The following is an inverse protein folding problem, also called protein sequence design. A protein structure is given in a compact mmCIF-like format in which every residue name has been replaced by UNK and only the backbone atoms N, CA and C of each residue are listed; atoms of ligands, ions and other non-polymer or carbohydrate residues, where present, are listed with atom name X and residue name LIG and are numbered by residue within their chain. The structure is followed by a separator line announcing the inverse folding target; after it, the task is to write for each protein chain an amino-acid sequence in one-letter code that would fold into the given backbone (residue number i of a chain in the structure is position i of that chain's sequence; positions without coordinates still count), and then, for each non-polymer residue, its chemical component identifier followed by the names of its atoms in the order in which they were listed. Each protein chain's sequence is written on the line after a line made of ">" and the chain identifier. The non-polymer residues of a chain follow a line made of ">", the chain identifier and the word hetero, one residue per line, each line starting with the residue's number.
data_IF_784540039238
#
_entry.id   IF_784540039238
#
_cell.length_a   1.000
_cell.length_b   1.000
_cell.length_c   1.000
_cell.angle_alpha   90.00
_cell.angle_beta   90.00
_cell.angle_gamma   90.00
#
_symmetry.space_group_name_H-M   'P 1'
#
loop_
_entity.id
_entity.type
_entity.pdbx_description
1 polymer ?
#
# COMPACT_ATOMS: atom_id res chain seq x y z
N UNK A 1 1.55 -1.86 -10.94
CA UNK A 1 1.78 -1.05 -11.55
C UNK A 1 2.53 0.09 -10.97
N UNK A 2 3.48 0.02 -9.86
CA UNK A 2 3.85 0.95 -9.16
C UNK A 2 5.12 0.77 -10.41
N UNK A 3 6.07 2.12 -10.15
CA UNK A 3 7.19 2.64 -10.61
C UNK A 3 8.21 3.71 -10.21
N UNK A 4 9.53 3.36 -10.40
CA UNK A 4 10.37 3.93 -9.34
C UNK A 4 10.13 5.39 -9.96
N UNK A 5 9.85 5.89 -10.78
CA UNK A 5 9.86 6.91 -10.93
C UNK A 5 8.37 7.58 -10.16
N UNK A 6 7.24 6.96 -9.49
CA UNK A 6 6.34 6.92 -8.29
C UNK A 6 6.99 7.39 -6.83
N UNK A 7 8.42 6.48 -6.65
CA UNK A 7 8.74 6.25 -5.65
C UNK A 7 9.99 8.02 -5.18
N UNK A 8 10.10 8.32 -4.36
CA UNK A 8 10.54 9.43 -4.06
C UNK A 8 11.25 8.63 -2.52
N UNK A 9 12.22 8.46 -3.16
CA UNK A 9 12.72 7.81 -1.27
C UNK A 9 13.41 8.57 -1.02
N UNK A 10 13.91 9.47 -1.07
CA UNK A 10 14.04 11.12 -0.59
C UNK A 10 13.48 11.48 0.71
N UNK A 11 12.39 12.02 -0.14
CA UNK A 11 11.37 12.83 0.70
C UNK A 11 10.46 11.76 1.54
N UNK A 12 10.87 10.01 1.32
CA UNK A 12 9.84 8.75 1.85
C UNK A 12 8.43 8.92 1.68
N UNK A 13 8.25 9.19 0.06
CA UNK A 13 6.70 9.18 -0.28
C UNK A 13 6.91 7.83 -1.64
N UNK A 14 5.92 7.18 -2.08
CA UNK A 14 5.25 6.98 -3.04
C UNK A 14 3.70 7.73 -3.63
N UNK A 15 3.61 7.30 -4.46
CA UNK A 15 2.40 8.09 -5.63
C UNK A 15 1.87 6.58 -6.28
N UNK A 16 0.55 6.21 -6.06
CA UNK A 16 -0.41 5.27 -6.68
C UNK A 16 -1.10 6.54 -7.89
N UNK A 17 -0.43 6.00 -8.86
CA UNK A 17 -1.28 6.56 -10.02
C UNK A 17 -1.65 5.59 -11.17
N UNK A 18 -1.81 4.36 -11.21
CA UNK A 18 -2.30 3.16 -12.13
C UNK A 18 -2.28 1.96 -11.08
N UNK A 19 -2.97 1.25 -11.87
CA UNK A 19 -3.27 -0.26 -11.84
C UNK A 19 -3.12 -1.12 -12.86
N UNK A 20 -2.97 -2.31 -12.36
CA UNK A 20 -2.79 -3.19 -13.45
C UNK A 20 -3.43 -4.51 -13.28
N UNK A 21 -4.77 -4.69 -14.57
CA UNK A 21 -6.18 -5.51 -14.72
C UNK A 21 -5.32 -6.41 -15.77
N UNK A 22 -5.67 -7.92 -15.50
CA UNK A 22 -5.99 -8.74 -16.56
C UNK A 22 -7.46 -9.13 -16.61
N UNK A 23 -7.38 -9.07 -18.03
CA UNK A 23 -8.82 -8.70 -18.89
C UNK A 23 -8.76 -10.36 -18.87
N UNK A 24 -9.99 -10.44 -19.44
CA UNK A 24 -10.75 -11.89 -19.41
C UNK A 24 -10.00 -12.43 -20.87
N UNK A 25 -9.52 -11.69 -21.98
CA UNK A 25 -8.46 -12.40 -22.81
C UNK A 25 -7.10 -12.53 -22.54
N UNK A 26 -6.90 -12.65 -21.03
CA UNK A 26 -5.44 -12.84 -20.88
C UNK A 26 -4.30 -11.44 -20.78
N UNK A 27 -4.94 -10.75 -21.04
CA UNK A 27 -3.61 -9.57 -21.42
C UNK A 27 -3.50 -8.67 -20.21
N UNK A 28 -2.83 -8.01 -20.00
CA UNK A 28 -2.18 -7.13 -18.60
C UNK A 28 -2.63 -6.28 -19.42
N UNK A 29 -3.21 -5.06 -18.77
CA UNK A 29 -3.33 -3.77 -19.14
C UNK A 29 -3.55 -3.04 -17.94
N UNK A 30 -2.02 -1.51 -18.15
CA UNK A 30 -2.48 -0.67 -16.96
C UNK A 30 -3.35 0.69 -17.79
N UNK A 31 -4.02 0.78 -16.45
CA UNK A 31 -5.02 1.62 -16.10
C UNK A 31 -4.80 2.74 -15.13
N UNK A 32 -5.53 3.73 -15.06
CA UNK A 32 -5.58 5.03 -14.36
C UNK A 32 -6.48 4.14 -13.15
N UNK A 33 -6.57 4.60 -11.76
CA UNK A 33 -7.60 3.93 -11.15
C UNK A 33 -8.96 4.46 -11.67
N UNK A 34 -9.64 3.72 -11.17
CA UNK A 34 -11.23 3.85 -11.37
C UNK A 34 -11.86 5.04 -10.70
N UNK A 35 -10.88 5.76 -9.53
CA UNK A 35 -11.38 6.61 -8.72
C UNK A 35 -10.56 7.56 -8.53
N UNK A 36 -10.87 9.12 -8.68
CA UNK A 36 -9.64 10.15 -8.13
C UNK A 36 -9.06 9.63 -6.75
N UNK A 37 -9.82 9.46 -6.00
CA UNK A 37 -9.30 8.61 -4.52
C UNK A 37 -8.12 7.62 -4.55
N UNK A 38 -8.33 7.13 -6.17
CA UNK A 38 -7.43 5.30 -6.42
C UNK A 38 -6.08 6.17 -6.47
N UNK A 39 -5.92 7.32 -6.87
CA UNK A 39 -4.32 8.06 -7.02
C UNK A 39 -4.75 9.03 -5.91
N UNK A 40 -3.11 8.71 -4.94
CA UNK A 40 -2.80 9.06 -3.47
C UNK A 40 -1.54 9.06 -3.30
N UNK A 41 -0.75 9.75 -2.46
CA UNK A 41 0.62 9.76 -2.21
C UNK A 41 0.31 9.24 -0.58
N UNK A 42 1.44 8.40 -0.32
CA UNK A 42 1.48 7.43 0.77
C UNK A 42 2.69 8.32 1.40
N UNK A 43 3.37 8.44 2.67
CA UNK A 43 4.13 8.33 3.77
C UNK A 43 4.86 6.81 4.10
N UNK A 44 6.32 6.63 3.56
CA UNK A 44 7.05 5.52 4.03
C UNK A 44 7.04 5.93 5.37
N UNK A 45 7.42 4.72 5.81
CA UNK A 45 8.43 4.45 7.56
C UNK A 45 9.62 4.21 6.83
N UNK A 46 11.01 5.03 7.40
CA UNK A 46 12.16 5.01 7.00
C UNK A 46 12.70 3.20 6.86
N UNK A 47 12.22 2.22 7.65
CA UNK A 47 12.37 1.02 7.08
C UNK A 47 12.20 0.57 5.96
N UNK A 48 10.75 0.55 5.71
CA UNK A 48 10.29 0.53 3.67
C UNK A 48 11.42 1.09 3.01
N UNK A 49 11.82 2.59 3.19
CA UNK A 49 12.71 2.95 2.41
C UNK A 49 13.87 2.22 2.26
N UNK A 50 14.77 1.80 3.46
CA UNK A 50 15.69 1.39 3.17
C UNK A 50 15.75 -0.01 2.57
N UNK A 51 14.53 -0.97 2.92
CA UNK A 51 14.13 -2.01 1.89
C UNK A 51 14.41 -1.68 0.41
N UNK A 52 13.52 -0.55 0.26
CA UNK A 52 12.93 0.19 -1.29
C UNK A 52 14.40 0.63 -1.64
N UNK A 53 15.52 0.70 -1.02
CA UNK A 53 16.47 1.18 -1.50
C UNK A 53 17.49 0.02 -2.04
N UNK A 54 17.70 -0.94 -0.49
CA UNK A 54 18.20 -2.42 -1.08
C UNK A 54 17.91 -3.18 -2.20
N UNK A 55 16.17 -3.07 -2.32
CA UNK A 55 15.45 -4.03 -3.50
C UNK A 55 15.72 -2.92 -5.03
N UNK A 56 16.18 -2.05 -4.86
CA UNK A 56 16.52 -0.83 -6.48
C UNK A 56 18.18 -1.62 -6.93
N UNK A 57 19.11 -1.29 -5.64
CA UNK A 57 20.01 -1.65 -6.13
C UNK A 57 20.50 -3.08 -6.30
N UNK A 58 19.76 -3.83 -5.58
CA UNK A 58 19.98 -5.72 -6.43
C UNK A 58 18.40 -5.79 -7.99
N UNK A 59 18.15 -5.13 -8.08
CA UNK A 59 17.39 -5.12 -9.13
C UNK A 59 18.52 -4.16 -10.50
N UNK A 60 18.94 -3.45 -9.91
CA UNK A 60 20.54 -2.98 -10.69
C UNK A 60 21.21 -4.31 -11.38
N UNK A 61 21.71 -4.45 -9.98
CA UNK A 61 22.65 -5.53 -10.41
C UNK A 61 22.70 -6.39 -11.18
N UNK A 62 21.19 -7.19 -10.89
CA UNK A 62 20.79 -8.48 -11.40
C UNK A 62 20.63 -7.76 -13.06
N UNK A 63 20.28 -6.70 -13.45
CA UNK A 63 20.09 -6.26 -14.46
C UNK A 63 21.59 -6.29 -15.94
N UNK A 64 22.44 -5.88 -14.96
CA UNK A 64 23.75 -5.36 -14.96
C UNK A 64 24.27 -6.66 -15.58
N UNK A 65 24.34 -7.89 -14.97
CA UNK A 65 24.63 -9.20 -14.74
C UNK A 65 23.94 -9.66 -16.14
N UNK A 66 22.51 -9.73 -16.55
CA UNK A 66 21.70 -9.78 -17.89
C UNK A 66 21.99 -9.02 -19.42
N UNK A 67 23.10 -7.87 -19.06
CA UNK A 67 23.32 -7.16 -20.12
C UNK A 67 22.30 -6.27 -20.10
N UNK A 68 21.54 -5.83 -19.07
CA UNK A 68 20.15 -5.26 -19.55
C UNK A 68 20.61 -3.83 -19.84
N UNK A 69 21.39 -3.60 -19.07
CA UNK A 69 21.32 -2.11 -18.66
C UNK A 69 21.25 -1.63 -17.92
N UNK A 70 21.49 -0.36 -16.83
CA UNK A 70 20.63 0.05 -15.90
C UNK A 70 19.00 0.10 -16.24
N UNK A 71 18.08 -0.34 -15.31
CA UNK A 71 16.98 0.07 -15.14
C UNK A 71 16.48 1.78 -15.27
N UNK A 72 15.83 1.76 -16.28
CA UNK A 72 15.34 3.68 -16.72
C UNK A 72 13.98 3.77 -15.05
N UNK A 73 13.79 5.07 -14.80
CA UNK A 73 12.54 5.33 -13.38
C UNK A 73 11.84 4.64 -13.99
N UNK A 74 11.14 5.06 -15.38
CA UNK A 74 10.12 3.97 -15.79
C UNK A 74 9.79 2.88 -15.71
N UNK A 75 10.42 1.70 -15.14
CA UNK A 75 10.74 0.41 -14.32
C UNK A 75 9.88 0.06 -13.88
N UNK A 76 9.16 -1.25 -13.64
CA UNK A 76 8.32 -1.46 -12.31
C UNK A 76 9.08 -2.04 -11.27
N UNK A 77 8.70 -1.31 -10.16
CA UNK A 77 9.64 -1.60 -8.77
C UNK A 77 9.36 -3.11 -8.59
N UNK A 78 7.95 -3.76 -9.05
CA UNK A 78 7.83 -5.28 -8.83
C UNK A 78 7.83 -6.12 -9.91
N UNK A 79 8.93 -5.92 -10.90
CA UNK A 79 9.42 -6.67 -12.48
C UNK A 79 9.31 -8.12 -12.03
N UNK A 80 9.33 -8.89 -13.26
CA UNK A 80 9.79 -10.22 -13.37
C UNK A 80 10.94 -10.08 -13.71
N UNK A 81 11.86 -11.20 -13.43
CA UNK A 81 13.26 -11.21 -13.71
C UNK A 81 13.97 -10.44 -14.69
N UNK A 82 13.14 -10.96 -16.13
CA UNK A 82 13.55 -9.91 -17.15
C UNK A 82 13.52 -8.71 -17.14
N UNK A 83 12.89 -8.37 -16.41
CA UNK A 83 11.64 -6.95 -16.27
C UNK A 83 10.40 -6.58 -17.00
N UNK A 84 9.96 -8.05 -17.08
CA UNK A 84 8.41 -7.92 -17.48
C UNK A 84 7.48 -7.52 -16.62
N UNK A 85 5.80 -7.20 -17.14
CA UNK A 85 5.09 -7.28 -16.02
C UNK A 85 4.39 -8.29 -15.29
N UNK A 86 4.60 -8.84 -13.80
CA UNK A 86 4.04 -9.81 -13.08
C UNK A 86 2.47 -9.94 -13.51
N UNK A 87 2.11 -10.95 -13.53
CA UNK A 87 0.54 -11.44 -13.59
C UNK A 87 0.11 -10.81 -12.35
N UNK A 88 -1.36 -10.09 -12.28
CA UNK A 88 -1.68 -10.36 -10.61
C UNK A 88 -1.60 -11.64 -10.01
N UNK A 89 -2.40 -12.60 -11.14
CA UNK A 89 -2.85 -13.52 -10.47
C UNK A 89 -1.35 -14.46 -10.25
N UNK A 90 -0.37 -14.31 -10.90
CA UNK A 90 0.74 -14.99 -10.73
C UNK A 90 1.66 -14.33 -9.19
N UNK A 91 1.09 -13.19 -8.89
CA UNK A 91 1.92 -12.80 -7.59
C UNK A 91 1.06 -13.06 -6.58
N UNK A 92 -0.54 -13.57 -6.70
CA UNK A 92 -1.36 -14.07 -5.53
C UNK A 92 -1.12 -15.55 -5.51
N UNK A 93 -0.32 -15.68 -6.52
CA UNK A 93 -0.16 -17.71 -6.18
C UNK A 93 1.12 -17.93 -5.65
N UNK A 94 1.99 -16.91 -6.12
CA UNK A 94 3.57 -17.10 -5.52
C UNK A 94 3.39 -16.65 -4.16
N UNK A 95 2.79 -15.90 -3.60
CA UNK A 95 2.60 -15.09 -1.99
C UNK A 95 2.04 -16.40 -1.52
N UNK A 96 0.68 -17.39 -1.86
CA UNK A 96 -0.09 -18.37 -1.09
C UNK A 96 0.71 -19.42 -0.70
N UNK A 97 1.84 -19.67 -1.99
CA UNK A 97 3.04 -20.50 -1.49
C UNK A 97 3.90 -20.60 -0.55
N UNK A 98 4.28 -18.85 -0.85
CA UNK A 98 5.22 -18.50 0.28
C UNK A 98 4.78 -18.75 1.61
N UNK A 99 3.37 -18.60 2.15
CA UNK A 99 2.53 -18.10 3.08
C UNK A 99 2.31 -19.83 3.80
N UNK A 100 2.37 -20.85 2.44
CA UNK A 100 2.22 -22.13 3.02
C UNK A 100 3.03 -23.28 3.41
N UNK A 101 4.82 -22.09 2.76
CA UNK A 101 5.89 -22.98 3.30
C UNK A 101 5.93 -22.22 4.65
N UNK A 102 5.76 -21.10 5.12
CA UNK A 102 5.67 -20.72 6.03
C UNK A 102 4.96 -21.29 7.33
N UNK A 103 3.89 -21.71 7.38
CA UNK A 103 2.98 -22.28 7.96
C UNK A 103 1.95 -20.86 8.43
N UNK A 104 1.74 -20.06 7.56
CA UNK A 104 0.97 -19.01 7.66
C UNK A 104 -0.17 -18.83 6.59
N UNK A 105 -1.62 -18.63 7.72
CA UNK A 105 -2.68 -18.23 6.63
C UNK A 105 -3.13 -16.62 6.45
N UNK A 106 -2.22 -16.31 5.68
CA UNK A 106 -2.13 -15.12 5.21
C UNK A 106 -1.99 -14.39 3.84
N UNK A 107 -3.25 -13.65 3.41
CA UNK A 107 -3.22 -13.31 2.37
C UNK A 107 -2.80 -12.13 1.67
N UNK A 108 -2.88 -11.50 0.51
CA UNK A 108 -2.27 -10.11 0.18
C UNK A 108 -3.20 -9.33 0.54
N UNK A 109 -5.00 -9.33 0.44
CA UNK A 109 -5.61 -8.49 1.20
C UNK A 109 -5.93 -8.57 2.57
N UNK A 110 -5.43 -9.84 3.62
CA UNK A 110 -5.92 -9.67 4.98
C UNK A 110 -4.18 -8.86 5.57
N UNK A 111 -3.23 -8.39 4.57
CA UNK A 111 -2.11 -7.64 4.79
C UNK A 111 -3.09 -6.12 4.80
N UNK A 112 -3.64 -5.78 4.26
CA UNK A 112 -4.82 -4.62 3.92
C UNK A 112 -5.39 -4.32 4.99
N UNK A 113 -6.24 -5.59 5.37
CA UNK A 113 -6.70 -5.25 6.77
C UNK A 113 -6.17 -4.90 8.22
N UNK A 114 -4.83 -6.02 8.07
CA UNK A 114 -3.73 -5.43 9.21
C UNK A 114 -3.82 -4.26 9.03
N UNK A 115 -3.35 -3.28 8.17
CA UNK A 115 -2.44 -2.11 8.02
C UNK A 115 -4.00 -1.28 8.44
N UNK A 116 -5.32 -1.45 8.36
CA UNK A 116 -6.44 -0.71 8.62
C UNK A 116 -6.38 -1.05 9.86
N UNK A 117 -6.33 -1.92 10.68
CA UNK A 117 -7.02 -2.11 12.13
C UNK A 117 -5.13 -1.77 12.67
N UNK A 118 -4.00 -1.78 12.24
CA UNK A 118 -3.26 -1.19 12.70
C UNK A 118 -3.36 0.19 13.43
N UNK A 119 -3.55 1.30 12.22
CA UNK A 119 -3.93 2.46 12.74
C UNK A 119 -4.87 3.12 13.41
N UNK A 120 -6.06 2.22 13.22
CA UNK A 120 -7.02 2.63 14.02
C UNK A 120 -6.76 1.93 15.49
N UNK A 121 -5.95 1.58 16.22
CA UNK A 121 -5.06 0.99 17.31
C UNK A 121 -4.52 1.89 17.56
N UNK A 122 -3.99 2.67 17.02
CA UNK A 122 -3.24 3.88 16.49
C UNK A 122 -3.68 5.28 17.47
N UNK A 123 -5.15 5.05 17.02
CA UNK A 123 -5.73 6.15 17.12
C UNK A 123 -5.99 7.19 16.02
N UNK A 124 -5.41 6.75 14.71
CA UNK A 124 -5.58 7.77 13.70
C UNK A 124 -7.08 7.94 13.42
N UNK A 125 -7.66 8.97 12.80
CA UNK A 125 -9.06 9.18 12.50
C UNK A 125 -9.42 8.51 11.18
N UNK A 126 -10.96 8.68 10.71
CA UNK A 126 -11.09 7.61 9.91
C UNK A 126 -10.86 8.58 8.53
N UNK A 127 -10.72 9.64 8.35
CA UNK A 127 -10.68 10.44 6.91
C UNK A 127 -9.21 10.00 6.80
N UNK A 128 -8.32 9.92 7.42
CA UNK A 128 -6.69 9.51 7.38
C UNK A 128 -6.61 8.72 7.20
N UNK A 129 -7.09 7.51 7.41
CA UNK A 129 -7.27 5.90 6.91
C UNK A 129 -7.64 5.52 5.16
N UNK A 130 -8.99 6.03 5.78
CA UNK A 130 -9.64 6.54 4.23
C UNK A 130 -9.09 7.00 3.10
N UNK A 131 -8.12 7.54 3.17
CA UNK A 131 -7.46 8.37 1.83
C UNK A 131 -6.18 7.63 1.73
N UNK A 132 -5.44 7.14 2.93
CA UNK A 132 -4.44 6.26 3.01
C UNK A 132 -4.33 4.68 1.88
N UNK A 133 -5.70 4.17 2.35
CA UNK A 133 -6.10 3.15 1.97
C UNK A 133 -7.13 3.61 0.58
N UNK A 134 -6.92 4.32 -0.10
CA UNK A 134 -7.71 4.79 -1.28
C UNK A 134 -9.13 4.69 -1.38
N UNK A 135 -9.77 4.52 0.13
CA UNK A 135 -11.26 4.15 -0.61
C UNK A 135 -11.97 5.42 -0.80
N UNK A 136 -13.41 5.25 -1.83
CA UNK A 136 -13.76 6.57 -2.68
C UNK A 136 -14.95 7.04 -1.31
N UNK A 137 -15.18 6.59 -0.26
CA UNK A 137 -15.24 7.35 0.47
C UNK A 137 -14.58 6.48 2.12
N UNK A 138 -15.09 7.73 3.26
CA UNK A 138 -14.90 7.31 4.65
C UNK A 138 -15.94 5.99 4.74
N UNK A 139 -17.36 6.02 4.59
CA UNK A 139 -18.57 5.03 4.54
C UNK A 139 -17.89 3.82 4.50
N UNK A 140 -17.09 3.63 3.25
CA UNK A 140 -16.27 2.36 3.32
C UNK A 140 -15.46 1.52 3.84
N UNK A 141 -14.58 2.70 5.01
CA UNK A 141 -13.77 2.56 6.13
C UNK A 141 -14.50 2.33 7.19
N UNK A 142 -15.80 3.16 7.70
CA UNK A 142 -16.32 2.79 8.71
C UNK A 142 -17.27 1.36 8.65
N UNK A 143 -17.91 1.06 7.50
CA UNK A 143 -18.78 0.00 6.99
C UNK A 143 -17.71 -1.56 7.21
N UNK A 144 -16.57 -1.51 6.85
CA UNK A 144 -15.12 -2.76 6.74
C UNK A 144 -14.83 -2.64 8.62
N UNK A 145 -14.28 -1.13 9.44
CA UNK A 145 -13.38 -1.54 10.63
C UNK A 145 -14.13 -0.56 11.19
N UNK A 146 -15.72 -0.05 11.72
CA UNK A 146 -16.45 0.74 12.29
C UNK A 146 -16.34 0.15 13.72
N UNK A 147 -16.66 -1.27 14.06
CA UNK A 147 -16.40 -2.41 15.39
C UNK A 147 -15.09 -1.97 16.26
N UNK A 148 -13.90 -1.55 15.17
CA UNK A 148 -12.55 -1.47 15.34
C UNK A 148 -12.43 0.25 16.18
N UNK A 149 -13.40 0.98 15.89
CA UNK A 149 -13.06 2.61 16.63
C UNK A 149 -14.04 2.42 17.76
N UNK A 150 -13.29 3.30 18.81
CA UNK A 150 -13.69 3.14 19.93
C UNK A 150 -14.75 4.01 20.17
N UNK A 151 -15.98 3.53 20.42
CA UNK A 151 -17.19 3.88 20.99
C UNK A 151 -16.92 4.93 22.08
N UNK A 152 -17.48 6.46 22.35
CA UNK A 152 -17.78 6.97 23.74
C UNK A 152 -17.15 7.09 24.80
N UNK A 153 -15.75 6.00 24.70
CA UNK A 153 -14.86 6.28 26.09
C UNK A 153 -14.02 7.75 26.48
N UNK A 154 -15.01 8.57 26.66
CA UNK A 154 -13.75 9.86 27.20
C UNK A 154 -14.83 11.04 26.59
N UNK A 155 -15.79 11.07 25.78
CA UNK A 155 -16.51 12.28 25.39
C UNK A 155 -16.72 13.57 26.24
N UNK A 156 -17.73 12.51 27.39
CA UNK A 156 -18.17 13.26 28.93
C UNK A 156 -16.90 13.97 29.54
N UNK A 157 -15.41 12.93 29.98
CA UNK A 157 -14.27 13.55 30.39
C UNK A 157 -13.57 14.65 29.67
N UNK A 158 -13.39 14.61 28.04
CA UNK A 158 -13.30 15.63 27.10
C UNK A 158 -13.95 16.91 27.36
N UNK A 159 -15.28 16.91 27.11
CA UNK A 159 -16.08 18.31 27.22
C UNK A 159 -15.76 18.68 28.83
N UNK A 160 -15.73 17.87 29.94
CA UNK A 160 -15.87 18.18 31.61
C UNK A 160 -14.42 19.13 31.51
N UNK A 161 -13.20 18.34 30.86
CA UNK A 161 -11.70 18.86 31.00
C UNK A 161 -12.12 20.82 30.02
N UNK A 162 -12.71 20.41 28.74
CA UNK A 162 -12.99 21.40 28.00
C UNK A 162 -14.05 23.29 28.72
N UNK A 163 -14.63 22.46 29.05
CA UNK A 163 -15.48 23.23 30.19
C UNK A 163 -14.70 24.14 31.61
N UNK A 164 -13.78 23.46 32.12
CA UNK A 164 -13.12 23.87 32.99
C UNK A 164 -11.49 23.95 32.95
N UNK A 165 -11.09 24.18 31.15
CA UNK A 165 -9.87 24.78 31.51
C UNK A 165 -10.34 26.06 30.31
N UNK A 166 -11.79 26.63 30.73
CA UNK A 166 -12.19 27.84 30.06
C UNK A 166 -12.08 28.92 31.06
N UNK A 167 -11.39 28.95 32.68
CA UNK A 167 -11.28 30.01 33.33
C UNK A 167 -9.91 30.44 33.50
#
# INVERSE_FOLDING_TARGET
>A
ALRWQDVDLNGAKLRVERTLEQTTRGGLVFKEPKTRHGRRTITLPSSTVADLRTHWKAQQERRMALGMGKAPESSLVFAAWDGSTRSPNGLTKEWSLAMTKAGLRVTLHSLRHTHASTLIASGLDVLTISRRLGHGSPAITLSVYGHLFKTDGGAADAMERALRGAE
#
